data_IF_087175824381
#
_entry.id   IF_087175824381
#
_cell.length_a   1.000
_cell.length_b   1.000
_cell.length_c   1.000
_cell.angle_alpha   90.00
_cell.angle_beta   90.00
_cell.angle_gamma   90.00
#
_symmetry.space_group_name_H-M   'P 1'
#
loop_
_entity.id
_entity.type
_entity.pdbx_description
1 polymer ?
#
# COMPACT_ATOMS: atom_id res chain seq x y z
N UNK A 1 -38.84 17.28 0.56
CA UNK A 1 -38.19 17.14 -0.74
C UNK A 1 -36.40 17.13 -0.95
N UNK A 2 -36.04 18.49 -0.15
CA UNK A 2 -35.00 19.01 0.04
C UNK A 2 -34.05 18.02 0.97
N UNK A 3 -34.38 17.55 2.12
CA UNK A 3 -33.59 16.60 2.75
C UNK A 3 -33.54 15.14 2.29
N UNK A 4 -34.26 14.54 1.70
CA UNK A 4 -34.28 13.09 0.84
C UNK A 4 -33.05 13.70 -0.32
N UNK A 5 -33.17 14.68 -0.60
CA UNK A 5 -31.71 14.74 -1.57
C UNK A 5 -30.36 14.79 -0.79
N UNK A 6 -30.48 15.29 0.03
CA UNK A 6 -28.95 15.47 1.19
C UNK A 6 -28.79 14.20 1.74
N UNK A 7 -29.83 13.40 2.05
CA UNK A 7 -29.63 11.86 2.05
C UNK A 7 -28.64 11.20 0.99
N UNK A 8 -29.18 11.11 -0.23
CA UNK A 8 -28.49 10.84 -1.94
C UNK A 8 -27.43 11.12 -1.65
N UNK A 9 -26.75 12.49 -1.53
CA UNK A 9 -25.82 13.04 -1.69
C UNK A 9 -24.60 12.11 -0.83
N UNK A 10 -25.35 12.11 0.49
CA UNK A 10 -24.04 11.75 1.46
C UNK A 10 -23.71 10.05 1.20
N UNK A 11 -24.91 9.08 0.14
CA UNK A 11 -24.75 8.04 0.25
C UNK A 11 -24.04 7.90 -1.36
N UNK A 12 -23.63 9.23 -1.73
CA UNK A 12 -22.40 9.31 -3.43
C UNK A 12 -20.89 9.64 -2.82
N UNK A 13 -20.86 9.59 -1.71
CA UNK A 13 -19.62 9.04 -1.07
C UNK A 13 -18.76 7.81 -1.14
N UNK A 14 -19.08 7.57 -2.35
CA UNK A 14 -17.96 6.29 -2.42
C UNK A 14 -17.10 6.47 -2.28
N UNK A 15 -16.89 5.00 -1.33
CA UNK A 15 -15.44 4.83 -0.71
C UNK A 15 -15.04 4.09 -1.65
N UNK A 16 -13.92 5.12 -3.01
CA UNK A 16 -12.89 4.55 -3.62
C UNK A 16 -12.02 3.45 -2.79
N UNK A 17 -12.28 2.62 -2.80
CA UNK A 17 -10.83 1.72 -2.49
C UNK A 17 -10.00 1.46 -3.34
N UNK A 18 -8.57 2.47 -3.40
CA UNK A 18 -7.51 2.12 -4.36
C UNK A 18 -7.44 0.98 -4.40
N UNK A 19 -6.26 0.01 -4.76
CA UNK A 19 -5.99 -0.79 -5.24
C UNK A 19 -4.55 -0.74 -4.59
N UNK A 20 -4.13 -0.02 -3.61
CA UNK A 20 -3.19 -0.07 -2.83
C UNK A 20 -3.82 1.11 -1.45
N UNK A 21 -3.71 0.33 -0.04
CA UNK A 21 -4.05 1.52 0.80
C UNK A 21 -2.84 1.39 2.09
N UNK A 22 -2.51 2.53 2.43
CA UNK A 22 -2.16 2.57 3.67
C UNK A 22 -2.73 2.82 5.03
N UNK A 23 -2.26 2.29 6.10
CA UNK A 23 -2.81 2.85 7.13
C UNK A 23 -1.78 3.08 8.42
N UNK A 24 -1.63 4.37 9.18
CA UNK A 24 -2.68 5.22 9.27
C UNK A 24 -2.09 6.45 8.33
N UNK A 25 -3.19 7.26 7.58
CA UNK A 25 -2.68 8.00 6.61
C UNK A 25 -3.45 9.37 6.79
N UNK A 26 -2.84 10.65 7.01
CA UNK A 26 -1.56 10.64 6.69
C UNK A 26 -0.78 10.10 8.22
N UNK A 27 0.35 9.69 7.95
CA UNK A 27 1.30 9.22 8.90
C UNK A 27 2.77 10.13 9.00
N UNK A 28 3.68 9.64 9.73
CA UNK A 28 4.52 9.84 9.93
C UNK A 28 6.25 8.84 9.72
N UNK A 29 7.40 9.42 9.89
CA UNK A 29 7.85 8.21 9.23
C UNK A 29 8.84 7.18 10.34
N UNK A 30 8.27 7.77 11.93
CA UNK A 30 8.51 7.07 12.97
C UNK A 30 7.71 5.79 12.85
N UNK A 31 6.16 6.17 12.67
CA UNK A 31 4.81 5.58 13.16
C UNK A 31 4.99 3.98 12.12
N UNK A 32 4.44 3.14 13.06
CA UNK A 32 3.77 1.75 11.96
C UNK A 32 3.01 1.92 11.44
N UNK A 33 2.95 1.37 9.86
CA UNK A 33 2.01 1.66 9.07
C UNK A 33 1.85 0.05 8.23
N UNK A 34 0.57 -0.20 7.90
CA UNK A 34 0.50 -1.37 7.22
C UNK A 34 0.05 -0.51 5.80
N UNK A 35 0.64 -1.52 4.56
CA UNK A 35 0.51 -1.15 3.40
C UNK A 35 -0.37 -2.18 2.80
N UNK A 36 -1.70 -2.56 2.25
CA UNK A 36 -2.36 -3.85 1.97
C UNK A 36 -2.63 -3.63 0.21
N UNK A 37 -2.21 -4.27 -0.58
CA UNK A 37 -2.65 -4.48 -1.12
C UNK A 37 -3.79 -5.40 -1.84
N UNK A 38 -5.03 -5.24 -3.02
CA UNK A 38 -5.88 -6.19 -3.74
C UNK A 38 -5.59 -6.20 -4.69
N UNK A 39 -5.08 -7.94 -4.81
CA UNK A 39 -4.56 -8.42 -6.13
C UNK A 39 -5.87 -8.72 -6.62
N UNK A 40 -7.20 -8.70 -6.38
CA UNK A 40 -8.22 -9.03 -6.85
C UNK A 40 -8.59 -7.96 -8.17
N UNK A 41 -8.33 -6.74 -7.88
CA UNK A 41 -8.80 -4.97 -8.16
C UNK A 41 -8.51 -5.12 -9.77
N UNK A 42 -9.71 -4.93 -10.66
CA UNK A 42 -9.65 -4.40 -11.56
C UNK A 42 -9.06 -3.39 -12.47
N UNK A 43 -8.95 -2.56 -11.23
CA UNK A 43 -9.04 -0.85 -11.66
C UNK A 43 -7.69 -0.67 -11.86
N UNK A 44 -6.67 -1.52 -11.65
CA UNK A 44 -5.20 -0.94 -12.64
C UNK A 44 -5.06 -2.70 -13.03
N UNK A 45 -4.15 -2.03 -14.33
CA UNK A 45 -3.23 -3.68 -15.17
C UNK A 45 -2.15 -4.11 -14.44
N UNK A 46 -2.52 -4.48 -12.87
CA UNK A 46 -1.40 -5.25 -12.91
C UNK A 46 -1.45 -6.33 -13.77
N UNK A 47 -0.15 -6.45 -14.43
CA UNK A 47 0.21 -7.28 -15.62
C UNK A 47 0.64 -8.53 -15.03
N UNK A 48 -0.59 -9.30 -14.79
CA UNK A 48 -0.79 -10.91 -15.02
C UNK A 48 -0.04 -11.19 -13.31
N UNK A 49 -0.21 -10.73 -12.35
CA UNK A 49 -0.79 -11.06 -10.94
C UNK A 49 -2.15 -11.72 -10.91
N UNK A 50 -2.09 -13.07 -10.75
CA UNK A 50 -3.45 -14.05 -10.89
C UNK A 50 -3.03 -15.16 -9.96
N UNK A 51 -3.38 -15.23 -8.77
CA UNK A 51 -3.58 -16.72 -7.81
C UNK A 51 -1.88 -16.72 -7.15
N UNK A 52 -1.29 -15.79 -6.70
CA UNK A 52 0.26 -15.71 -6.37
C UNK A 52 0.07 -16.59 -5.33
N UNK A 53 1.77 -16.98 -4.94
CA UNK A 53 1.56 -18.51 -3.67
C UNK A 53 2.45 -17.05 -2.51
N UNK A 54 2.80 -16.09 -3.27
CA UNK A 54 3.80 -15.17 -2.50
C UNK A 54 3.50 -13.91 -3.29
N UNK A 55 2.95 -12.80 -2.36
CA UNK A 55 3.27 -11.37 -2.68
C UNK A 55 4.27 -10.39 -2.00
N UNK A 56 5.20 -9.53 -2.36
CA UNK A 56 6.47 -8.99 -2.31
C UNK A 56 6.32 -7.71 -2.17
N UNK A 57 6.64 -6.33 -1.88
CA UNK A 57 6.25 -5.45 -1.67
C UNK A 57 7.79 -4.97 -2.14
N UNK A 58 8.04 -4.27 -3.32
CA UNK A 58 9.03 -3.42 -3.78
C UNK A 58 8.80 -2.18 -3.93
N UNK A 59 9.95 -1.03 -2.86
CA UNK A 59 9.57 0.19 -2.97
C UNK A 59 10.63 0.90 -2.15
N UNK A 60 10.36 2.34 -2.43
CA UNK A 60 11.54 3.01 -2.21
C UNK A 60 10.97 4.34 -1.19
N UNK A 61 11.83 5.06 -0.79
CA UNK A 61 11.23 6.26 -0.15
C UNK A 61 12.77 7.87 -1.14
N UNK A 62 11.92 8.77 -1.02
CA UNK A 62 12.65 10.17 -1.80
C UNK A 62 12.30 11.20 -1.48
N UNK A 63 12.58 11.95 -2.09
CA UNK A 63 11.81 13.73 -2.12
C UNK A 63 10.94 14.03 -3.19
N UNK A 64 10.67 15.12 -3.56
CA UNK A 64 10.39 15.36 -5.10
C UNK A 64 11.07 15.70 -6.26
N UNK A 65 11.99 15.25 -6.16
CA UNK A 65 12.65 15.30 -7.34
C UNK A 65 13.35 13.73 -7.80
N UNK A 66 13.80 13.10 -6.67
CA UNK A 66 13.67 11.35 -6.58
C UNK A 66 12.96 11.07 -5.25
N UNK A 67 12.05 10.08 -6.18
CA UNK A 67 11.22 9.38 -5.27
C UNK A 67 11.90 8.42 -4.57
N UNK A 68 12.93 7.58 -5.43
CA UNK A 68 13.89 6.83 -4.58
C UNK A 68 15.11 6.73 -4.19
N UNK A 69 15.52 8.31 -4.12
CA UNK A 69 16.58 8.56 -4.11
C UNK A 69 17.48 8.66 -2.40
N UNK A 70 16.66 7.72 -1.54
CA UNK A 70 17.22 7.64 -0.30
C UNK A 70 17.34 6.16 0.14
N UNK A 71 16.06 5.64 -0.29
CA UNK A 71 16.63 3.93 0.04
C UNK A 71 15.64 3.17 -1.09
N UNK A 72 15.73 2.07 -1.39
CA UNK A 72 14.94 1.24 -2.21
C UNK A 72 14.98 -0.56 -1.07
N UNK A 73 13.80 -0.88 -1.26
CA UNK A 73 13.59 -2.44 -0.49
C UNK A 73 13.14 -3.11 -1.46
N UNK A 74 12.84 -4.43 -1.18
CA UNK A 74 12.58 -5.57 -1.96
C UNK A 74 13.45 -5.84 -3.49
N UNK A 75 13.63 -7.03 -3.72
CA UNK A 75 14.14 -7.56 -4.85
C UNK A 75 13.18 -8.12 -6.08
N UNK A 76 13.54 -7.60 -7.13
CA UNK A 76 13.08 -8.08 -8.01
C UNK A 76 12.84 -9.64 -8.72
N UNK A 77 11.46 -10.10 -8.47
CA UNK A 77 11.70 -11.37 -8.75
C UNK A 77 12.34 -12.59 -8.07
N UNK A 78 13.12 -11.92 -6.60
CA UNK A 78 13.71 -13.15 -5.94
C UNK A 78 12.95 -13.40 -4.95
N UNK A 79 12.84 -14.63 -4.24
CA UNK A 79 11.72 -15.18 -2.94
C UNK A 79 12.85 -15.48 -2.25
N UNK A 80 13.57 -14.47 -1.33
CA UNK A 80 14.44 -14.18 -0.21
C UNK A 80 13.92 -13.31 0.84
N UNK A 81 12.65 -13.59 1.20
CA UNK A 81 11.81 -12.80 2.43
C UNK A 81 12.02 -11.41 2.50
N UNK A 82 12.53 -10.48 1.16
CA UNK A 82 12.88 -9.12 1.58
C UNK A 82 11.18 -8.04 1.05
N UNK A 83 10.37 -7.95 1.74
CA UNK A 83 9.29 -7.08 1.70
C UNK A 83 8.22 -8.46 1.61
N UNK A 84 8.51 -9.17 1.93
CA UNK A 84 7.37 -10.61 1.42
C UNK A 84 6.25 -9.69 2.61
N UNK A 85 5.26 -10.40 1.94
CA UNK A 85 3.62 -9.54 2.48
C UNK A 85 2.75 -10.84 2.88
N UNK A 86 1.96 -10.59 3.93
CA UNK A 86 1.13 -11.49 4.36
C UNK A 86 -0.15 -11.63 3.71
N UNK A 87 -0.93 -13.18 3.26
CA UNK A 87 -1.57 -13.14 2.61
C UNK A 87 -3.07 -12.92 3.83
N UNK A 88 -4.09 -12.12 3.91
CA UNK A 88 -4.77 -11.80 4.33
C UNK A 88 -6.36 -12.67 4.27
N UNK A 89 -6.50 -13.51 3.03
CA UNK A 89 -7.10 -14.80 3.29
C UNK A 89 -8.70 -14.50 2.40
N UNK A 90 -8.26 -13.07 1.95
CA UNK A 90 -9.35 -12.09 1.18
C UNK A 90 -9.08 -11.36 0.21
N UNK A 91 -7.92 -12.03 -0.82
CA UNK A 91 -7.30 -11.99 -1.42
C UNK A 91 -6.17 -10.49 -1.66
N UNK A 92 -6.40 -10.02 -0.52
CA UNK A 92 -5.63 -8.78 0.05
C UNK A 92 -4.35 -9.64 0.03
N UNK A 93 -3.16 -8.73 0.66
CA UNK A 93 -1.90 -8.39 0.94
C UNK A 93 -0.99 -7.62 1.76
N UNK A 94 -0.53 -8.06 3.00
CA UNK A 94 -0.42 -6.42 3.45
C UNK A 94 0.73 -6.95 4.15
N UNK A 95 1.94 -5.16 5.01
CA UNK A 95 2.71 -6.16 5.45
C UNK A 95 2.70 -4.79 6.33
N UNK A 96 3.30 -4.44 7.56
CA UNK A 96 3.36 -3.73 8.58
C UNK A 96 4.76 -3.61 8.84
N UNK A 97 5.12 -1.98 9.10
CA UNK A 97 6.79 -1.48 9.15
C UNK A 97 6.65 -0.35 9.29
N UNK A 98 7.57 -0.02 10.34
CA UNK A 98 8.21 1.45 10.60
C UNK A 98 8.78 2.00 9.11
N UNK A 99 8.87 3.03 8.87
CA UNK A 99 9.45 3.34 7.51
C UNK A 99 10.62 3.76 8.02
N UNK A 100 11.07 4.45 9.14
CA UNK A 100 12.39 5.51 9.42
C UNK A 100 13.31 3.76 9.50
N UNK A 101 12.73 2.64 10.19
CA UNK A 101 13.38 1.27 10.31
C UNK A 101 13.76 0.23 9.08
N UNK A 102 12.94 0.52 8.28
CA UNK A 102 12.28 -0.47 7.29
C UNK A 102 13.88 -0.14 6.14
N UNK A 103 13.47 1.42 5.74
CA UNK A 103 14.73 1.99 4.33
C UNK A 103 15.80 2.29 5.46
N UNK A 104 16.13 1.72 6.42
CA UNK A 104 17.37 2.27 7.31
C UNK A 104 17.80 3.89 7.43
N UNK A 105 16.88 4.78 7.50
CA UNK A 105 17.28 6.06 7.93
C UNK A 105 17.81 6.83 9.28
N UNK A 106 18.52 7.30 8.65
CA UNK A 106 19.20 8.39 9.98
C UNK A 106 18.05 9.15 10.85
N UNK A 107 17.67 8.81 12.00
CA UNK A 107 17.38 10.58 12.41
C UNK A 107 18.06 11.87 12.14
N UNK A 108 17.30 12.47 11.89
CA UNK A 108 17.63 13.92 11.51
C UNK A 108 18.19 14.82 12.88
#
# INVERSE_FOLDING_TARGET
>A
MKKITLLFLMLFSIISLGQVTITPNPFEVDQSITITVDINSSATNCNSISNPSKVYLHSGIGDDNDPWGFNVVGNWGQDDGVGEMTNNGNGTWSITFVPETYYSLSAA
#
